data_IF_418458234273
#
_entry.id   IF_418458234273
#
_cell.length_a   1.000
_cell.length_b   1.000
_cell.length_c   1.000
_cell.angle_alpha   90.00
_cell.angle_beta   90.00
_cell.angle_gamma   90.00
#
_symmetry.space_group_name_H-M   'P 1'
#
loop_
_entity.id
_entity.type
_entity.pdbx_description
1 polymer ?
#
# COMPACT_ATOMS: atom_id res chain seq x y z
N UNK A 1 56.04 20.73 -17.21
CA UNK A 1 55.05 19.45 -16.59
C UNK A 1 53.90 19.43 -16.69
N UNK A 2 53.14 18.61 -17.57
CA UNK A 2 51.46 18.74 -18.22
C UNK A 2 50.83 17.53 -17.34
N UNK A 3 49.95 18.56 -16.19
CA UNK A 3 49.55 17.53 -15.47
C UNK A 3 48.24 16.48 -16.52
N UNK A 4 47.92 15.46 -16.56
CA UNK A 4 46.78 14.86 -16.51
C UNK A 4 46.13 14.53 -15.48
N UNK A 5 44.60 14.94 -15.51
CA UNK A 5 43.74 14.88 -14.74
C UNK A 5 43.23 13.50 -15.13
N UNK A 6 42.92 12.56 -14.02
CA UNK A 6 42.36 11.27 -14.47
C UNK A 6 40.90 11.64 -13.31
N UNK A 7 39.98 11.89 -14.15
CA UNK A 7 38.51 11.99 -14.34
C UNK A 7 38.26 10.28 -13.60
N UNK A 8 37.96 10.02 -12.34
CA UNK A 8 37.64 8.83 -11.43
C UNK A 8 36.25 8.79 -11.78
N UNK A 9 35.79 8.22 -12.86
CA UNK A 9 34.04 7.83 -13.06
C UNK A 9 33.95 7.03 -11.65
N UNK A 10 33.29 7.12 -10.98
CA UNK A 10 32.60 6.40 -9.53
C UNK A 10 31.29 5.95 -10.51
N UNK A 11 31.42 4.52 -11.25
CA UNK A 11 30.27 4.22 -11.31
C UNK A 11 29.47 3.08 -9.98
N UNK A 12 28.63 3.80 -9.34
CA UNK A 12 28.24 3.27 -8.28
C UNK A 12 26.98 2.19 -8.80
N UNK A 13 27.61 1.58 -7.60
CA UNK A 13 26.79 0.23 -7.42
C UNK A 13 25.23 0.15 -8.01
N UNK A 14 24.99 -0.30 -8.70
CA UNK A 14 23.64 -0.17 -9.08
C UNK A 14 23.26 -1.37 -7.80
N UNK A 15 22.61 -1.51 -7.01
CA UNK A 15 21.98 -2.72 -6.15
C UNK A 15 20.68 -3.40 -7.01
N UNK A 16 21.12 -4.64 -7.07
CA UNK A 16 20.43 -4.98 -8.08
C UNK A 16 19.24 -5.56 -6.92
N UNK A 17 17.95 -5.51 -7.06
CA UNK A 17 16.79 -5.51 -6.41
C UNK A 17 16.52 -7.23 -6.21
N UNK A 18 16.19 -7.79 -5.30
CA UNK A 18 15.85 -8.76 -4.73
C UNK A 18 14.50 -9.55 -5.47
N UNK A 19 14.50 -10.14 -6.44
CA UNK A 19 12.98 -10.35 -6.88
C UNK A 19 12.10 -11.11 -5.53
N UNK A 20 11.08 -10.67 -5.49
CA UNK A 20 10.43 -11.78 -4.70
C UNK A 20 10.09 -13.34 -4.69
N UNK A 21 10.00 -13.93 -3.70
CA UNK A 21 10.07 -15.55 -3.75
C UNK A 21 8.79 -15.50 -3.89
N UNK A 22 7.89 -16.91 -4.54
CA UNK A 22 6.79 -17.41 -4.57
C UNK A 22 6.47 -18.55 -4.03
N UNK A 23 5.16 -18.81 -2.98
CA UNK A 23 5.35 -20.43 -2.75
C UNK A 23 4.26 -21.14 -3.86
N UNK A 24 4.70 -22.36 -3.81
CA UNK A 24 4.49 -23.62 -4.81
C UNK A 24 3.40 -23.57 -5.11
N UNK A 25 2.27 -22.95 -4.30
CA UNK A 25 0.35 -22.79 -4.47
C UNK A 25 0.31 -21.40 -4.57
N UNK A 26 1.15 -20.76 -5.42
CA UNK A 26 0.53 -19.39 -6.45
C UNK A 26 1.08 -20.05 -7.47
N UNK A 27 -0.53 -19.56 -8.66
CA UNK A 27 -0.73 -20.07 -9.33
C UNK A 27 0.20 -19.09 -10.46
N UNK A 28 0.65 -19.43 -11.71
CA UNK A 28 1.39 -18.49 -12.68
C UNK A 28 0.89 -17.97 -12.63
N UNK A 29 -0.65 -17.25 -13.65
CA UNK A 29 -1.02 -16.23 -13.33
C UNK A 29 -1.64 -15.32 -12.30
N UNK A 30 -1.34 -15.18 -11.00
CA UNK A 30 -1.15 -14.77 -9.84
C UNK A 30 0.14 -14.12 -9.89
N UNK A 31 0.96 -15.04 -10.04
CA UNK A 31 2.58 -14.97 -9.70
C UNK A 31 2.83 -13.22 -11.25
N UNK A 32 2.00 -13.43 -12.35
CA UNK A 32 2.85 -12.61 -13.21
C UNK A 32 1.67 -11.68 -13.09
N UNK A 33 0.54 -11.34 -12.62
CA UNK A 33 -0.09 -10.28 -11.79
C UNK A 33 0.60 -9.73 -11.05
N UNK A 34 1.14 -9.76 -10.25
CA UNK A 34 1.90 -9.63 -8.73
C UNK A 34 3.21 -8.67 -9.44
N UNK A 35 3.98 -9.72 -10.50
CA UNK A 35 5.49 -8.95 -11.08
C UNK A 35 4.90 -7.85 -11.76
N UNK A 36 3.79 -7.88 -12.41
CA UNK A 36 3.40 -6.85 -13.23
C UNK A 36 3.08 -5.67 -12.24
N UNK A 37 2.16 -5.74 -11.15
CA UNK A 37 2.24 -4.59 -10.45
C UNK A 37 3.04 -4.24 -9.89
N UNK A 38 4.37 -4.69 -9.55
CA UNK A 38 5.54 -4.46 -8.90
C UNK A 38 6.06 -3.67 -10.19
N UNK A 39 6.63 -3.97 -11.55
CA UNK A 39 6.78 -3.45 -13.20
C UNK A 39 6.01 -2.37 -13.02
N UNK A 40 4.78 -1.83 -12.79
CA UNK A 40 4.14 -0.95 -12.97
C UNK A 40 4.10 0.37 -12.24
N UNK A 41 4.60 -0.16 -10.53
CA UNK A 41 5.00 0.75 -9.48
C UNK A 41 6.16 1.02 -10.56
N UNK A 42 7.36 0.54 -10.84
CA UNK A 42 8.79 1.38 -10.93
C UNK A 42 8.61 2.20 -11.83
N UNK A 43 7.18 2.27 -12.98
CA UNK A 43 6.99 3.43 -13.66
C UNK A 43 6.92 4.72 -13.22
N UNK A 44 6.28 4.73 -11.93
CA UNK A 44 5.71 6.06 -10.95
C UNK A 44 6.29 6.92 -10.81
N UNK A 45 5.99 8.45 -11.31
CA UNK A 45 7.09 9.40 -11.12
C UNK A 45 6.12 10.39 -11.09
N UNK A 46 6.40 11.43 -9.84
CA UNK A 46 5.88 12.63 -9.13
C UNK A 46 6.41 13.78 -9.16
N UNK A 47 6.12 15.03 -9.26
CA UNK A 47 6.97 16.30 -9.32
C UNK A 47 6.42 16.89 -7.97
N UNK A 48 5.81 16.34 -6.80
CA UNK A 48 5.73 17.08 -5.69
C UNK A 48 5.24 15.55 -4.98
N UNK A 49 4.94 15.70 -3.34
CA UNK A 49 4.19 15.05 -2.55
C UNK A 49 3.60 15.60 -1.53
N UNK A 50 2.49 15.52 -0.61
CA UNK A 50 2.34 15.34 0.51
C UNK A 50 2.99 16.01 1.99
N UNK A 51 2.95 16.35 2.92
CA UNK A 51 3.52 16.36 3.80
C UNK A 51 3.42 14.82 4.46
N UNK A 52 2.03 14.39 4.94
CA UNK A 52 2.11 13.11 5.34
C UNK A 52 3.11 11.91 4.61
N UNK A 53 2.88 11.43 3.03
CA UNK A 53 3.99 11.07 2.43
C UNK A 53 5.44 11.06 2.26
N UNK A 54 6.03 12.61 2.65
CA UNK A 54 7.17 12.59 3.36
C UNK A 54 7.47 11.64 4.46
N UNK A 55 6.62 11.54 5.44
CA UNK A 55 7.07 11.05 6.79
C UNK A 55 7.76 9.84 6.32
N UNK A 56 7.25 9.15 5.36
CA UNK A 56 7.29 7.53 4.73
C UNK A 56 8.73 7.12 3.56
N UNK A 57 8.68 8.44 2.74
CA UNK A 57 9.21 8.42 1.75
C UNK A 57 9.62 9.69 1.21
N UNK A 58 10.89 9.82 0.34
CA UNK A 58 11.98 10.83 0.71
C UNK A 58 11.55 11.74 0.12
N UNK A 59 11.15 12.56 -0.97
CA UNK A 59 10.49 14.09 -1.44
C UNK A 59 9.33 14.00 -2.32
N UNK A 60 9.10 12.89 -3.45
CA UNK A 60 8.18 12.84 -4.60
C UNK A 60 7.95 11.76 -4.47
N UNK A 61 6.56 11.50 -5.37
CA UNK A 61 6.27 10.20 -5.85
C UNK A 61 7.01 9.28 -6.68
N UNK A 62 7.80 8.44 -5.94
CA UNK A 62 8.52 7.59 -7.03
C UNK A 62 8.35 6.55 -6.77
N UNK A 63 8.36 5.48 -7.99
CA UNK A 63 8.42 3.91 -7.96
C UNK A 63 9.77 3.20 -7.36
N UNK A 64 10.71 3.84 -7.81
CA UNK A 64 12.32 3.43 -6.71
C UNK A 64 12.05 3.56 -5.41
N UNK A 65 11.13 4.56 -4.51
CA UNK A 65 11.55 4.30 -3.46
C UNK A 65 10.02 3.46 -2.96
N UNK A 66 8.91 3.04 -3.79
CA UNK A 66 7.81 2.55 -3.63
C UNK A 66 8.21 1.01 -2.95
N UNK A 67 9.20 0.79 -4.61
CA UNK A 67 9.46 -0.32 -4.69
C UNK A 67 11.11 -0.86 -3.57
N UNK A 68 11.73 -0.31 -2.92
CA UNK A 68 12.63 -0.14 -1.72
C UNK A 68 11.72 -0.26 -0.81
N UNK A 69 10.52 0.09 -0.67
CA UNK A 69 10.13 0.18 0.88
C UNK A 69 9.35 -1.54 1.08
N UNK A 70 8.86 -1.85 -0.38
CA UNK A 70 7.92 -3.18 -0.47
C UNK A 70 9.16 -4.45 -0.55
N UNK A 71 10.26 -3.97 -0.96
CA UNK A 71 11.21 -5.11 -0.73
C UNK A 71 12.05 -5.08 0.25
N UNK A 72 12.07 -3.99 1.13
CA UNK A 72 12.41 -4.50 2.78
C UNK A 72 11.66 -4.82 3.64
N UNK A 73 10.29 -5.34 2.71
CA UNK A 73 9.11 -5.81 4.17
C UNK A 73 8.86 -7.20 3.71
N UNK A 74 8.04 -6.84 2.25
CA UNK A 74 7.57 -8.01 1.83
C UNK A 74 8.91 -8.89 0.63
N UNK A 75 9.24 -9.94 1.13
CA UNK A 75 10.32 -11.46 0.27
C UNK A 75 9.45 -12.28 -0.12
N UNK A 76 7.87 -12.50 0.57
CA UNK A 76 7.63 -13.90 -0.04
C UNK A 76 6.01 -13.15 -0.23
N UNK A 77 5.51 -14.16 -1.11
CA UNK A 77 4.04 -14.28 -1.67
C UNK A 77 3.63 -15.59 -1.45
N UNK A 78 2.61 -16.01 -0.55
CA UNK A 78 2.28 -17.21 -0.26
C UNK A 78 0.36 -17.12 -0.11
N UNK A 79 -0.08 -17.77 -0.24
CA UNK A 79 -1.60 -18.57 0.13
C UNK A 79 -2.14 -18.67 1.37
N UNK A 80 -3.00 -18.22 1.16
CA UNK A 80 -3.84 -18.27 2.98
C UNK A 80 -5.27 -17.56 3.05
N UNK A 81 -6.11 -18.11 4.17
CA UNK A 81 -7.36 -17.43 4.55
C UNK A 81 -7.49 -16.26 5.26
N UNK A 82 -6.72 -15.89 5.99
CA UNK A 82 -6.30 -14.90 6.45
C UNK A 82 -7.21 -14.56 7.84
N UNK A 83 -8.43 -16.16 7.91
CA UNK A 83 -8.88 -15.95 8.86
C UNK A 83 -10.49 -15.08 9.01
N UNK A 84 -10.40 -14.70 7.71
CA UNK A 84 -11.34 -13.27 7.50
C UNK A 84 -12.63 -13.45 6.28
N UNK A 85 -12.47 -15.02 5.86
CA UNK A 85 -13.07 -15.36 4.92
C UNK A 85 -13.36 -14.38 3.58
N UNK A 86 -14.52 -14.24 2.56
CA UNK A 86 -14.67 -13.16 1.59
C UNK A 86 -14.32 -11.96 1.76
N UNK A 87 -14.09 -11.61 2.73
CA UNK A 87 -13.52 -9.87 2.83
C UNK A 87 -12.28 -9.45 2.79
N UNK A 88 -11.48 -10.72 3.11
CA UNK A 88 -9.52 -9.91 3.05
C UNK A 88 -9.19 -10.01 2.29
N UNK A 89 -8.26 -9.05 1.53
CA UNK A 89 -8.21 -9.42 0.22
C UNK A 89 -6.43 -10.26 0.95
N UNK A 90 -5.83 -9.46 1.62
CA UNK A 90 -4.39 -10.05 2.03
C UNK A 90 -4.18 -10.01 3.23
N UNK A 91 -3.20 -11.02 3.83
CA UNK A 91 -2.64 -10.05 5.65
C UNK A 91 -0.90 -10.70 5.45
N UNK A 92 -0.63 -10.02 6.56
CA UNK A 92 0.58 -10.35 6.67
C UNK A 92 0.91 -11.34 8.06
N UNK A 93 0.92 -12.67 8.50
CA UNK A 93 1.26 -12.96 9.53
C UNK A 93 2.21 -13.51 10.30
N UNK A 94 2.66 -12.01 11.34
CA UNK A 94 4.01 -11.67 11.96
C UNK A 94 5.10 -13.24 12.90
N UNK A 95 3.82 -14.02 13.12
CA UNK A 95 4.63 -14.93 13.60
C UNK A 95 5.10 -16.88 13.03
N UNK A 96 3.93 -16.20 11.43
CA UNK A 96 3.87 -17.20 10.67
C UNK A 96 5.19 -16.88 8.96
N UNK A 97 5.58 -15.65 9.18
CA UNK A 97 6.60 -15.06 8.84
C UNK A 97 6.42 -13.31 8.29
N UNK A 98 7.56 -12.88 8.91
CA UNK A 98 6.92 -11.29 9.08
C UNK A 98 7.47 -10.24 7.94
N UNK A 99 8.40 -11.30 6.96
CA UNK A 99 8.00 -11.31 5.64
C UNK A 99 7.12 -11.67 3.90
N UNK A 100 6.05 -12.35 4.43
CA UNK A 100 5.75 -12.98 3.69
C UNK A 100 4.08 -12.12 3.84
N UNK A 101 3.51 -11.70 2.57
CA UNK A 101 2.18 -11.42 2.35
C UNK A 101 1.29 -12.59 1.72
N UNK A 102 0.32 -13.20 2.20
CA UNK A 102 -0.28 -14.29 2.55
C UNK A 102 -1.40 -13.24 1.62
N UNK A 103 -1.74 -14.12 0.25
CA UNK A 103 -3.05 -13.24 -0.93
C UNK A 103 -3.88 -14.28 -0.28
N UNK A 104 -5.52 -13.74 -0.23
CA UNK A 104 -6.71 -14.53 -0.36
C UNK A 104 -7.09 -14.78 -1.73
N UNK A 105 -8.39 -15.54 -2.18
CA UNK A 105 -9.25 -15.78 -3.49
C UNK A 105 -9.56 -13.90 -3.71
N UNK A 106 -9.68 -13.47 -2.48
CA UNK A 106 -10.40 -12.07 -3.02
C UNK A 106 -9.39 -11.29 -3.49
N UNK A 107 -7.97 -11.13 -3.54
CA UNK A 107 -6.98 -10.47 -3.98
C UNK A 107 -7.51 -10.99 -5.80
N UNK A 108 -7.53 -12.22 -5.83
CA UNK A 108 -7.12 -12.69 -7.13
C UNK A 108 -8.71 -12.76 -8.46
N UNK A 109 -9.69 -12.98 -7.68
CA UNK A 109 -11.26 -13.20 -7.94
C UNK A 109 -11.84 -11.89 -8.52
N UNK A 110 -11.69 -10.92 -7.69
CA UNK A 110 -12.32 -9.35 -7.82
C UNK A 110 -11.65 -8.79 -8.78
N UNK A 111 -12.40 -8.03 -9.80
CA UNK A 111 -11.25 -7.04 -10.94
C UNK A 111 -11.03 -6.37 -10.21
N UNK A 112 -10.47 -6.01 -9.51
CA UNK A 112 -10.02 -4.72 -8.49
C UNK A 112 -8.56 -3.94 -9.90
N UNK A 113 -8.88 -2.39 -9.79
CA UNK A 113 -8.31 -2.23 -10.52
C UNK A 113 -6.50 -2.24 -10.03
N UNK A 114 -5.54 -2.06 -10.54
CA UNK A 114 -4.18 -2.25 -10.79
C UNK A 114 -3.59 -1.38 -9.42
N UNK A 115 -3.91 0.19 -9.51
CA UNK A 115 -3.48 0.56 -8.42
C UNK A 115 -4.28 0.25 -6.72
N UNK A 116 -4.93 -0.27 -6.83
CA UNK A 116 -5.66 -0.80 -5.63
C UNK A 116 -4.97 -2.06 -5.24
N UNK A 117 -4.50 -3.28 -5.90
CA UNK A 117 -3.61 -4.25 -5.41
C UNK A 117 -2.35 -3.80 -5.43
N UNK A 118 -1.57 -2.63 -5.92
CA UNK A 118 -0.25 -1.93 -5.60
C UNK A 118 -0.71 -1.15 -3.66
N UNK A 119 -1.96 -0.55 -3.13
CA UNK A 119 -1.94 0.07 -2.34
C UNK A 119 -2.28 -1.22 -1.16
N UNK A 120 -2.98 -2.59 -1.40
CA UNK A 120 -2.79 -3.26 -0.97
C UNK A 120 -1.22 -4.36 -0.32
N UNK A 121 -0.66 -4.26 -1.30
CA UNK A 121 0.96 -4.65 -1.65
C UNK A 121 2.11 -3.62 -0.03
N UNK A 122 1.12 -2.34 -0.52
CA UNK A 122 1.85 -1.68 0.75
C UNK A 122 1.17 -1.41 1.93
N UNK A 123 0.01 -1.95 2.29
CA UNK A 123 -0.71 -2.04 3.50
C UNK A 123 -0.33 -2.84 3.96
N UNK A 124 -0.48 -3.97 3.12
CA UNK A 124 0.78 -5.56 4.20
C UNK A 124 1.91 -5.16 4.59
N UNK A 125 2.76 -4.54 3.60
CA UNK A 125 4.13 -3.91 4.20
C UNK A 125 4.08 -3.43 5.33
N UNK A 126 3.33 -2.34 5.67
CA UNK A 126 2.89 -2.16 7.40
C UNK A 126 2.83 -3.18 7.93
N UNK A 127 2.47 -4.20 8.38
CA UNK A 127 2.27 -5.23 8.90
C UNK A 127 3.82 -6.02 9.34
N UNK A 128 4.33 -5.88 8.51
CA UNK A 128 5.58 -6.20 8.73
C UNK A 128 6.93 -5.39 9.89
N UNK A 129 6.00 -3.72 10.43
CA UNK A 129 6.86 -3.23 10.62
C UNK A 129 6.72 -3.77 12.19
N UNK A 130 7.92 -4.46 13.15
CA UNK A 130 7.72 -5.23 14.08
C UNK A 130 7.91 -4.26 15.36
N UNK A 131 9.23 -2.59 14.98
CA UNK A 131 9.22 -1.81 15.91
C UNK A 131 8.28 -0.71 15.98
N UNK A 132 6.88 -1.19 15.10
CA UNK A 132 6.01 -0.24 15.62
C UNK A 132 4.60 -0.98 15.76
N UNK A 133 4.69 -2.72 16.47
CA UNK A 133 3.95 -3.60 16.85
C UNK A 133 3.15 -3.79 15.42
N UNK A 134 3.66 -4.18 14.22
CA UNK A 134 2.92 -4.92 13.40
C UNK A 134 1.49 -3.65 12.99
N UNK A 135 1.40 -2.51 13.05
CA UNK A 135 0.57 -1.81 13.16
C UNK A 135 -0.84 -2.57 12.95
N UNK A 136 -1.22 -3.13 13.90
CA UNK A 136 -2.36 -3.91 13.98
C UNK A 136 -3.93 -2.89 13.75
N UNK A 137 -5.07 -3.90 13.10
CA UNK A 137 -5.93 -3.14 12.94
C UNK A 137 -6.36 -2.70 14.39
N UNK A 138 -7.56 -1.69 14.44
CA UNK A 138 -8.43 -1.46 15.24
C UNK A 138 -9.81 -1.67 14.88
N UNK A 139 -10.16 -2.21 15.99
CA UNK A 139 -12.26 -2.35 16.33
C UNK A 139 -12.42 -1.32 15.25
N UNK A 140 -13.51 -0.86 14.57
CA UNK A 140 -14.42 0.20 13.97
C UNK A 140 -15.56 0.72 15.12
N UNK A 141 -15.76 1.38 15.15
CA UNK A 141 -16.69 2.55 15.98
C UNK A 141 -18.10 1.21 16.13
N UNK A 142 -18.99 2.01 17.15
CA UNK A 142 -20.40 1.55 16.64
C UNK A 142 -21.39 2.38 17.16
N UNK A 143 -21.96 2.96 16.67
CA UNK A 143 -22.22 3.12 15.31
C UNK A 143 -21.19 4.02 14.62
N UNK A 144 -20.98 3.26 13.40
CA UNK A 144 -19.50 3.94 12.45
C UNK A 144 -19.94 4.68 11.19
N UNK A 145 -20.18 5.49 11.22
CA UNK A 145 -20.63 6.99 9.90
C UNK A 145 -20.17 7.38 9.32
N UNK A 146 -20.16 8.22 7.85
CA UNK A 146 -19.97 8.97 6.99
C UNK A 146 -19.81 10.49 7.81
N UNK A 147 -19.07 11.48 7.41
CA UNK A 147 -19.53 12.55 7.86
C UNK A 147 -21.18 13.03 7.45
N UNK A 148 -21.91 12.54 6.39
CA UNK A 148 -23.38 12.55 6.17
C UNK A 148 -24.47 11.58 7.03
N UNK A 149 -23.25 11.02 8.19
CA UNK A 149 -24.40 10.14 8.61
C UNK A 149 -24.90 9.12 7.86
N UNK A 150 -24.64 8.22 7.16
CA UNK A 150 -24.91 6.79 6.38
C UNK A 150 -23.36 5.93 6.91
N UNK A 151 -24.03 4.65 7.23
CA UNK A 151 -22.88 3.34 7.34
C UNK A 151 -21.54 3.68 6.43
N UNK A 152 -20.44 3.67 6.97
CA UNK A 152 -19.39 3.10 6.02
C UNK A 152 -19.18 1.33 6.10
N UNK A 153 -19.26 1.30 4.48
CA UNK A 153 -19.24 -0.11 3.89
C UNK A 153 -18.00 -0.34 3.23
N UNK A 154 -17.61 -1.77 3.36
CA UNK A 154 -16.51 -1.95 2.46
C UNK A 154 -16.12 -1.76 0.95
N UNK A 155 -15.30 -0.80 0.14
CA UNK A 155 -15.93 -0.52 -1.36
C UNK A 155 -16.16 -1.62 -2.15
N UNK A 156 -15.37 -3.05 -2.12
CA UNK A 156 -15.12 -3.82 -2.54
C UNK A 156 -16.82 -4.83 -1.86
N UNK A 157 -16.34 -5.34 -0.62
CA UNK A 157 -16.93 -6.24 -0.43
C UNK A 157 -18.90 -5.61 0.14
N UNK A 158 -18.82 -4.54 0.41
CA UNK A 158 -20.20 -3.83 0.68
C UNK A 158 -20.86 -3.90 2.04
N UNK A 159 -19.67 -4.85 2.52
CA UNK A 159 -20.07 -5.05 4.12
C UNK A 159 -20.21 -4.08 5.06
N UNK A 160 -20.97 -3.83 5.94
CA UNK A 160 -20.52 -2.86 7.02
C UNK A 160 -19.68 -2.74 8.08
N UNK A 161 -19.02 -1.89 8.70
CA UNK A 161 -17.33 -1.88 8.78
C UNK A 161 -17.62 -1.64 10.46
N UNK A 162 -18.62 -0.89 11.05
CA UNK A 162 -19.17 -1.38 12.43
C UNK A 162 -18.54 -2.46 13.04
N UNK A 163 -17.65 -2.43 13.84
CA UNK A 163 -17.31 -3.56 15.20
C UNK A 163 -16.15 -4.71 14.36
N UNK A 164 -16.23 -4.36 13.33
CA UNK A 164 -14.71 -5.09 12.41
C UNK A 164 -13.75 -4.74 12.66
N UNK A 165 -12.99 -5.58 12.82
CA UNK A 165 -11.37 -5.21 13.26
C UNK A 165 -10.69 -4.77 11.58
N UNK A 166 -11.00 -3.79 11.48
CA UNK A 166 -11.09 -3.19 9.89
C UNK A 166 -11.00 -1.92 9.91
N UNK A 167 -10.62 -1.34 10.95
CA UNK A 167 -10.04 0.44 11.29
C UNK A 167 -8.35 0.64 11.49
N UNK A 168 -8.02 1.61 11.31
CA UNK A 168 -6.56 2.26 12.06
C UNK A 168 -7.49 3.96 13.04
N UNK A 169 -6.21 3.46 14.07
CA UNK A 169 -6.44 4.39 14.83
C UNK A 169 -6.12 5.64 14.55
N UNK A 170 -5.22 5.48 13.61
CA UNK A 170 -4.61 7.19 13.25
C UNK A 170 -3.79 7.19 11.99
N UNK A 171 -3.19 8.09 11.42
CA UNK A 171 -3.11 8.29 10.15
C UNK A 171 -1.57 7.18 9.76
N UNK A 172 -1.01 6.81 10.36
CA UNK A 172 0.64 6.07 10.18
C UNK A 172 0.02 4.63 10.02
N UNK A 173 -1.27 3.97 10.40
CA UNK A 173 -1.55 2.89 10.56
C UNK A 173 -1.36 2.24 8.66
N UNK A 174 -1.79 0.63 8.54
CA UNK A 174 -1.94 0.40 7.42
C UNK A 174 -2.92 0.89 6.18
N UNK A 175 -3.99 1.28 6.71
CA UNK A 175 -4.82 2.11 5.80
C UNK A 175 -4.53 3.44 5.64
N UNK A 176 -3.99 3.74 6.45
CA UNK A 176 -3.98 5.44 6.88
C UNK A 176 -2.69 5.78 5.95
N UNK A 177 -1.66 4.98 5.45
CA UNK A 177 -0.78 5.28 4.84
C UNK A 177 -1.16 4.59 3.41
N UNK A 178 -2.02 3.74 3.56
CA UNK A 178 -2.90 3.49 2.07
C UNK A 178 -3.33 4.45 1.48
N UNK A 179 -4.22 5.31 2.08
CA UNK A 179 -4.58 6.37 1.62
C UNK A 179 -4.28 7.70 1.17
N UNK A 180 -2.77 7.88 2.04
CA UNK A 180 -1.49 8.45 1.97
C UNK A 180 -0.79 8.18 0.32
N UNK A 181 -0.63 7.22 0.06
CA UNK A 181 -0.50 6.50 -1.23
C UNK A 181 -1.23 7.02 -1.97
N UNK A 182 -2.53 6.49 -2.06
CA UNK A 182 -3.26 6.77 -3.54
C UNK A 182 -3.70 8.24 -3.56
N UNK A 183 -3.94 9.54 -2.47
CA UNK A 183 -4.13 10.23 -2.80
C UNK A 183 -3.14 11.12 -3.20
N UNK A 184 -1.81 10.96 -2.95
CA UNK A 184 -0.85 11.30 -4.11
C UNK A 184 -0.58 10.75 -5.31
N UNK A 185 -0.98 9.55 -5.62
CA UNK A 185 -0.60 8.87 -6.85
C UNK A 185 -1.73 9.81 -7.65
N UNK A 186 -3.04 10.07 -7.05
CA UNK A 186 -4.12 10.36 -7.40
C UNK A 186 -3.85 12.33 -7.90
N UNK A 187 -3.19 12.85 -7.21
CA UNK A 187 -2.76 14.25 -7.10
C UNK A 187 -1.27 14.67 -7.96
N UNK A 188 -0.54 13.68 -7.72
CA UNK A 188 0.93 14.27 -7.74
C UNK A 188 1.18 13.54 -8.92
N UNK A 189 1.29 12.02 -9.66
CA UNK A 189 1.81 10.95 -10.26
C UNK A 189 1.84 12.12 -11.70
N UNK A 190 2.63 12.40 -12.19
CA UNK A 190 2.64 12.81 -13.38
C UNK A 190 2.48 12.10 -14.31
N UNK A 191 3.69 10.37 -14.27
CA UNK A 191 3.25 9.46 -15.61
C UNK A 191 2.00 8.71 -15.33
N UNK A 192 1.37 8.82 -14.50
CA UNK A 192 0.05 8.67 -14.68
C UNK A 192 -0.93 8.88 -15.07
N UNK A 193 -2.06 8.02 -15.64
CA UNK A 193 -3.05 7.53 -16.39
C UNK A 193 -4.38 8.84 -15.41
N UNK A 194 -5.09 9.59 -16.36
CA UNK A 194 -6.52 9.98 -15.34
C UNK A 194 -7.02 8.95 -15.12
N UNK A 195 -7.07 7.63 -15.38
CA UNK A 195 -8.02 6.88 -15.18
C UNK A 195 -7.62 6.55 -13.93
N UNK A 196 -5.96 6.33 -13.64
CA UNK A 196 -5.25 5.89 -12.53
C UNK A 196 -5.36 6.54 -11.35
N UNK A 197 -5.39 7.83 -12.12
CA UNK A 197 -5.85 8.78 -10.63
C UNK A 197 -7.17 8.88 -10.31
N UNK A 198 -8.25 8.27 -10.69
CA UNK A 198 -9.27 8.59 -10.41
C UNK A 198 -9.77 7.10 -10.22
N UNK A 199 -9.15 5.88 -10.24
CA UNK A 199 -9.36 4.80 -9.38
C UNK A 199 -8.57 4.96 -8.34
N UNK A 200 -7.58 5.90 -8.30
CA UNK A 200 -6.65 5.74 -7.10
C UNK A 200 -7.63 7.00 -5.80
N UNK A 201 -7.96 8.36 -6.48
CA UNK A 201 -9.01 8.67 -5.73
C UNK A 201 -10.46 7.69 -5.02
N UNK A 202 -10.84 6.91 -6.14
CA UNK A 202 -11.81 6.40 -5.40
C UNK A 202 -11.48 5.31 -4.05
N UNK A 203 -9.76 4.50 -3.96
CA UNK A 203 -9.60 4.15 -3.38
C UNK A 203 -9.31 4.92 -2.34
N UNK A 204 -8.48 5.72 -2.17
CA UNK A 204 -8.19 6.62 -1.70
C UNK A 204 -9.14 7.52 -0.87
N UNK A 205 -10.35 7.93 -0.80
CA UNK A 205 -11.24 8.13 -0.25
C UNK A 205 -12.00 7.74 1.00
N UNK A 206 -12.02 6.25 0.65
CA UNK A 206 -12.36 4.41 0.86
C UNK A 206 -11.59 4.76 2.30
N UNK A 207 -10.36 4.90 2.07
CA UNK A 207 -8.75 4.35 2.92
C UNK A 207 -9.24 5.45 4.31
N UNK A 208 -9.66 6.90 3.96
CA UNK A 208 -9.66 8.13 4.57
C UNK A 208 -10.71 7.18 5.63
N UNK A 209 -11.84 6.72 5.31
CA UNK A 209 -13.25 6.13 6.09
C UNK A 209 -12.61 5.23 6.68
N UNK A 210 -11.63 4.40 7.00
CA UNK A 210 -10.93 3.33 7.54
C UNK A 210 -10.51 3.93 9.04
N UNK A 211 -10.22 5.00 9.12
CA UNK A 211 -9.68 5.82 10.14
C UNK A 211 -10.72 5.83 11.48
N UNK A 212 -10.64 5.75 11.94
CA UNK A 212 -11.40 5.57 13.27
C UNK A 212 -11.42 6.80 13.97
N UNK A 213 -10.62 7.62 14.29
CA UNK A 213 -10.48 8.60 15.15
C UNK A 213 -10.34 9.67 14.19
N UNK A 214 -11.40 10.86 14.43
CA UNK A 214 -12.31 11.98 13.85
C UNK A 214 -10.92 13.02 13.54
N UNK A 215 -9.65 13.11 14.55
CA UNK A 215 -9.03 14.01 14.23
C UNK A 215 -7.71 13.71 12.77
N UNK A 216 -7.80 12.19 13.17
CA UNK A 216 -6.51 11.66 12.32
C UNK A 216 -7.38 11.65 10.88
N UNK A 217 -8.53 11.16 10.88
CA UNK A 217 -9.32 11.72 9.69
C UNK A 217 -9.31 12.60 8.89
N UNK A 218 -9.20 13.70 9.44
CA UNK A 218 -9.13 14.77 9.02
C UNK A 218 -7.99 15.58 8.82
N UNK A 219 -7.16 15.16 9.56
CA UNK A 219 -5.58 15.24 9.22
C UNK A 219 -5.66 14.77 7.37
N UNK A 220 -5.63 13.49 7.14
CA UNK A 220 -5.78 12.57 5.74
C UNK A 220 -6.25 13.52 4.58
N UNK A 221 -7.45 14.27 4.88
CA UNK A 221 -8.25 14.85 4.39
C UNK A 221 -7.81 16.19 3.90
N UNK A 222 -6.98 17.13 4.80
CA UNK A 222 -6.75 18.22 4.36
C UNK A 222 -5.20 17.81 3.94
N UNK A 223 -4.19 16.76 3.52
CA UNK A 223 -3.04 16.13 3.32
C UNK A 223 -3.31 16.24 1.86
N UNK A 224 -2.59 17.34 1.14
CA UNK A 224 -2.67 17.86 -0.15
C UNK A 224 -1.26 17.81 -0.57
#
# INVERSE_FOLDING_TARGET
MKGFIFSLVLMGAVSAQATPTFDKDISPATKTQILQDLDFVKTMTGDSSSALYKQIFSQTVNGEDLIKFFDQRIKNFGTNDCGGGNAVAACVIPWFGSSTMWITPNYIKNNIPQVYRVSIIYHESRHTEVNNNNWPHATCPTPYLDDNGKDIVGIISGVKMEGLPACDRGVMGAYGMQAVLLKNIEKNCASCSEKLKMDAKLFGDDGIYRISNLTARQQLKDDK
#
